data_IF_134389334721
#
_entry.id   IF_134389334721
#
_cell.length_a   1.000
_cell.length_b   1.000
_cell.length_c   1.000
_cell.angle_alpha   90.00
_cell.angle_beta   90.00
_cell.angle_gamma   90.00
#
_symmetry.space_group_name_H-M   'P 1'
#
loop_
_entity.id
_entity.type
_entity.pdbx_description
1 polymer ?
#
# COMPACT_ATOMS: atom_id res chain seq x y z
N UNK A 1 -11.22 -16.22 -10.34
CA UNK A 1 -10.55 -16.87 -9.44
C UNK A 1 -8.87 -17.12 -9.81
N UNK A 2 -8.09 -15.75 -9.90
CA UNK A 2 -6.82 -15.60 -9.84
C UNK A 2 -6.39 -15.15 -8.89
N UNK A 3 -6.58 -15.43 -6.99
CA UNK A 3 -6.64 -14.34 -6.53
C UNK A 3 -5.04 -14.00 -5.87
N UNK A 4 -3.56 -14.77 -6.24
CA UNK A 4 -2.53 -14.47 -5.81
C UNK A 4 -2.10 -13.15 -5.80
N UNK A 5 -2.38 -12.58 -7.30
CA UNK A 5 -1.74 -11.11 -8.23
C UNK A 5 -2.56 -10.30 -7.23
N UNK A 6 -4.09 -10.62 -7.12
CA UNK A 6 -4.31 -9.31 -6.42
C UNK A 6 -4.15 -9.10 -4.53
N UNK A 7 -3.67 -10.60 -4.40
CA UNK A 7 -3.05 -10.30 -2.53
C UNK A 7 -1.38 -10.05 -2.28
N UNK A 8 -1.01 -10.36 -3.54
CA UNK A 8 0.13 -9.95 -3.71
C UNK A 8 0.21 -8.29 -3.74
N UNK A 9 -0.01 -7.66 -4.50
CA UNK A 9 -0.33 -6.43 -4.40
C UNK A 9 -1.00 -5.46 -3.74
N UNK A 10 -2.17 -6.21 -2.86
CA UNK A 10 -2.31 -5.54 -1.65
C UNK A 10 -1.58 -5.60 -0.74
N UNK A 11 -0.93 -6.40 -0.47
CA UNK A 11 0.24 -7.02 0.57
C UNK A 11 1.80 -5.95 0.24
N UNK A 12 1.47 -5.76 -1.14
CA UNK A 12 2.99 -4.78 -1.54
C UNK A 12 2.53 -3.45 -0.99
N UNK A 13 1.20 -3.09 -1.80
CA UNK A 13 1.00 -1.50 -1.06
C UNK A 13 0.47 -1.59 0.18
N UNK A 14 -0.04 -2.12 1.06
CA UNK A 14 0.33 -1.90 2.25
C UNK A 14 1.45 -1.67 2.61
N UNK A 15 2.59 -2.37 2.56
CA UNK A 15 4.31 -2.55 2.79
C UNK A 15 4.55 -0.61 2.51
N UNK A 16 5.10 -0.83 0.77
CA UNK A 16 5.18 0.71 0.74
C UNK A 16 4.17 1.65 1.09
N UNK A 17 2.91 1.74 1.47
CA UNK A 17 2.20 2.69 2.23
C UNK A 17 2.32 3.09 3.45
N UNK A 18 3.35 2.43 3.85
CA UNK A 18 3.42 2.73 5.87
C UNK A 18 3.52 1.59 6.86
N UNK A 19 3.18 0.38 6.05
CA UNK A 19 2.57 -1.25 6.88
C UNK A 19 4.02 -1.18 7.10
N UNK A 20 5.20 -1.02 6.97
CA UNK A 20 6.54 -1.30 7.38
C UNK A 20 6.93 -0.37 8.33
N UNK A 21 5.89 0.41 9.12
CA UNK A 21 5.81 0.75 10.96
C UNK A 21 6.71 -0.23 11.48
N UNK A 22 6.44 -0.96 11.83
CA UNK A 22 7.06 -2.22 12.81
C UNK A 22 8.91 -2.43 12.44
N UNK A 23 9.06 -2.24 10.94
CA UNK A 23 10.55 -2.65 10.75
C UNK A 23 11.41 -1.16 10.92
N UNK A 24 10.55 -0.58 10.42
CA UNK A 24 10.88 1.11 10.72
C UNK A 24 11.50 1.93 12.25
N UNK A 25 10.37 1.22 12.99
CA UNK A 25 10.15 1.71 14.46
C UNK A 25 11.41 0.77 15.14
N UNK A 26 11.12 -0.51 14.68
CA UNK A 26 12.36 -1.38 15.54
C UNK A 26 13.79 -1.45 15.02
N UNK A 27 14.41 -0.78 13.45
CA UNK A 27 15.94 -0.84 13.09
C UNK A 27 15.69 0.43 12.65
N UNK A 28 15.19 1.58 13.56
CA UNK A 28 15.39 2.67 13.71
C UNK A 28 15.57 3.53 12.20
N UNK A 29 14.89 2.50 11.01
CA UNK A 29 15.69 3.45 9.32
C UNK A 29 14.05 4.66 9.62
N UNK A 30 14.83 5.52 8.26
CA UNK A 30 13.75 7.28 8.43
C UNK A 30 12.77 6.80 7.15
N UNK A 31 11.40 6.75 8.19
CA UNK A 31 10.21 6.28 6.80
C UNK A 31 9.06 6.53 7.36
N UNK A 32 7.82 6.18 6.43
CA UNK A 32 7.18 6.75 6.88
C UNK A 32 5.99 6.29 8.31
N UNK A 33 6.80 5.19 8.35
CA UNK A 33 5.65 4.07 9.21
C UNK A 33 6.90 5.13 10.59
N UNK A 34 7.62 5.21 10.55
CA UNK A 34 8.00 6.05 11.96
C UNK A 34 7.84 7.50 12.31
N UNK A 35 7.47 8.08 11.08
CA UNK A 35 6.48 9.10 11.44
C UNK A 35 4.74 8.97 11.92
N UNK A 36 4.33 8.21 11.25
CA UNK A 36 3.10 7.63 11.77
C UNK A 36 3.32 7.21 13.27
N UNK A 37 4.17 6.49 13.34
CA UNK A 37 4.55 6.09 15.04
C UNK A 37 4.24 7.15 15.85
N UNK A 38 5.73 8.63 15.64
CA UNK A 38 5.96 9.29 16.31
C UNK A 38 4.52 10.30 16.09
N UNK A 39 3.49 10.12 15.18
CA UNK A 39 2.17 11.09 14.97
C UNK A 39 1.44 10.39 16.13
N UNK A 40 1.32 8.97 16.52
CA UNK A 40 0.35 8.41 17.27
C UNK A 40 1.03 8.48 18.80
N UNK A 41 2.48 8.43 18.95
CA UNK A 41 2.99 8.99 20.47
C UNK A 41 2.70 10.04 20.58
N UNK A 42 2.94 11.19 19.67
CA UNK A 42 2.58 12.80 20.57
C UNK A 42 0.90 13.14 20.04
N UNK A 43 0.13 12.26 19.73
CA UNK A 43 -1.25 12.33 19.37
C UNK A 43 -1.43 13.43 18.28
N UNK A 44 -0.71 13.35 17.25
CA UNK A 44 -0.36 14.68 16.41
C UNK A 44 -1.55 13.89 15.45
N UNK A 45 -3.05 14.48 15.61
CA UNK A 45 -4.08 14.22 14.61
C UNK A 45 -3.77 14.73 13.53
N UNK A 46 -3.77 15.89 12.69
CA UNK A 46 -2.92 16.03 11.33
C UNK A 46 -2.10 15.05 10.54
N UNK A 47 -0.74 15.15 11.48
CA UNK A 47 -0.13 14.29 11.16
C UNK A 47 -0.42 12.49 10.89
N UNK A 48 -0.90 12.10 11.82
CA UNK A 48 -1.83 10.79 11.64
C UNK A 48 -2.56 10.58 10.34
N UNK A 49 -3.21 12.07 10.33
CA UNK A 49 -4.37 12.11 8.99
C UNK A 49 -3.83 12.22 7.87
N UNK A 50 -2.40 12.96 7.72
CA UNK A 50 -1.78 13.18 6.46
C UNK A 50 -0.72 11.21 5.74
N UNK A 51 -0.57 10.95 7.28
CA UNK A 51 0.15 9.48 6.65
C UNK A 51 -1.14 8.28 6.32
N UNK A 52 -2.17 8.48 7.06
CA UNK A 52 -2.84 7.93 6.56
C UNK A 52 -3.64 8.23 4.84
N UNK A 53 -3.72 9.04 4.50
CA UNK A 53 -4.04 9.51 3.21
C UNK A 53 -2.74 9.45 2.57
N UNK A 54 -1.73 9.29 3.13
CA UNK A 54 -0.42 9.12 2.15
C UNK A 54 -0.94 7.59 1.59
N UNK A 55 -0.77 6.86 2.39
CA UNK A 55 -0.78 5.60 2.76
C UNK A 55 -2.08 4.90 1.76
N UNK A 56 -3.42 5.41 1.25
CA UNK A 56 -4.51 5.11 0.65
C UNK A 56 -4.21 5.30 -0.62
N UNK A 57 -3.71 6.87 -0.93
CA UNK A 57 -3.24 6.94 -2.40
C UNK A 57 -2.47 6.04 -2.81
N UNK A 58 -1.25 5.74 -2.25
CA UNK A 58 -0.17 4.53 -2.66
C UNK A 58 -1.34 2.81 -2.63
N UNK A 59 -1.93 2.62 -1.99
CA UNK A 59 -2.33 1.42 -2.11
C UNK A 59 -3.59 1.53 -3.40
N UNK A 60 -4.56 2.61 -3.54
CA UNK A 60 -5.19 2.96 -4.85
C UNK A 60 -4.03 2.17 -5.94
N UNK A 61 -2.95 3.73 -6.32
CA UNK A 61 -2.01 3.09 -7.06
C UNK A 61 -1.90 1.91 -7.66
N UNK A 62 -1.81 1.00 -6.37
CA UNK A 62 -0.94 -0.14 -5.94
C UNK A 62 -2.01 -1.21 -6.81
N UNK A 63 -3.68 -0.91 -6.91
CA UNK A 63 -4.73 -1.91 -6.90
C UNK A 63 -4.45 -1.12 -8.72
N UNK A 64 -4.70 -0.03 -8.85
CA UNK A 64 -4.66 0.25 -10.63
C UNK A 64 -4.02 -0.25 -11.38
N UNK A 65 -2.66 -0.17 -10.91
CA UNK A 65 -1.26 -1.10 -11.45
C UNK A 65 -1.53 -2.93 -11.55
N UNK A 66 -2.05 -3.31 -10.48
CA UNK A 66 -2.80 -4.46 -10.31
C UNK A 66 -3.41 -4.76 -11.51
N UNK A 67 -4.64 -4.26 -11.21
CA UNK A 67 -5.96 -4.06 -12.49
C UNK A 67 -5.14 -4.28 -13.82
N UNK A 68 -4.42 -3.20 -14.40
CA UNK A 68 -3.70 -2.90 -15.53
C UNK A 68 -2.60 -4.72 -15.86
N UNK A 69 -2.40 -4.87 -14.66
CA UNK A 69 -1.10 -5.93 -14.72
C UNK A 69 -1.83 -7.43 -15.06
N UNK A 70 -3.38 -7.35 -14.49
CA UNK A 70 -4.20 -8.46 -14.87
C UNK A 70 -4.90 -8.00 -16.14
N UNK A 71 -4.94 -7.17 -17.09
CA UNK A 71 -5.24 -7.26 -18.11
C UNK A 71 -4.20 -7.41 -19.45
N UNK A 72 -2.84 -7.16 -18.89
CA UNK A 72 -2.03 -7.94 -19.56
C UNK A 72 -1.62 -9.38 -19.66
N UNK A 73 -1.71 -9.55 -18.39
CA UNK A 73 -1.31 -11.44 -18.16
C UNK A 73 -2.64 -12.38 -18.51
N UNK A 74 -4.33 -11.67 -18.44
CA UNK A 74 -5.13 -12.53 -19.11
C UNK A 74 -5.59 -12.23 -20.36
N UNK A 75 -5.07 -13.00 -21.66
CA UNK A 75 -5.54 -12.79 -22.87
C UNK A 75 -6.64 -13.13 -22.99
N UNK A 76 -7.68 -14.07 -21.87
CA UNK A 76 -8.99 -14.26 -21.76
C UNK A 76 -10.23 -13.12 -22.28
N UNK A 77 -9.83 -12.20 -21.37
CA UNK A 77 -10.26 -10.87 -21.41
C UNK A 77 -10.65 -9.95 -22.99
N UNK A 78 -9.72 -10.73 -24.11
CA UNK A 78 -9.63 -10.19 -25.66
C UNK A 78 -11.06 -11.12 -25.96
N UNK A 79 -11.29 -12.31 -25.58
CA UNK A 79 -12.00 -13.17 -26.26
C UNK A 79 -13.63 -13.24 -26.10
N UNK A 80 -14.40 -12.27 -25.42
CA UNK A 80 -15.83 -12.06 -25.14
C UNK A 80 -16.44 -11.21 -25.74
N UNK A 81 -16.13 -10.97 -27.05
CA UNK A 81 -16.16 -10.85 -28.39
C UNK A 81 -17.45 -11.80 -29.20
#
# INVERSE_FOLDING_TARGET
MMTFVSLFGLDFAQLVGGGALLTEVVFGLPGVGRLTYQALTNLDLPLIMATVMYSAVFVVLANAVVDILYLFLDPRVRDAR
#
